data_IF_734508190457
#
_entry.id   IF_734508190457
#
_cell.length_a   1.000
_cell.length_b   1.000
_cell.length_c   1.000
_cell.angle_alpha   90.00
_cell.angle_beta   90.00
_cell.angle_gamma   90.00
#
_symmetry.space_group_name_H-M   'P 1'
#
loop_
_entity.id
_entity.type
_entity.pdbx_description
1 polymer ?
#
# COMPACT_ATOMS: atom_id res chain seq x y z
N UNK A 1 4.33 -9.86 -5.81
CA UNK A 1 5.77 -10.31 -5.62
C UNK A 1 6.21 -11.37 -6.35
N UNK A 2 5.61 -12.25 -7.70
CA UNK A 2 6.50 -13.06 -8.14
C UNK A 2 7.79 -12.72 -8.58
N UNK A 3 7.68 -12.04 -9.93
CA UNK A 3 8.71 -11.51 -10.81
C UNK A 3 9.75 -11.41 -9.86
N UNK A 4 9.69 -10.28 -8.99
CA UNK A 4 10.73 -10.22 -8.16
C UNK A 4 11.43 -11.39 -7.42
N UNK A 5 11.03 -12.38 -6.89
CA UNK A 5 11.22 -13.73 -6.04
C UNK A 5 11.56 -14.74 -7.22
N UNK A 6 11.42 -14.85 -8.50
CA UNK A 6 11.83 -15.61 -9.56
C UNK A 6 13.57 -14.80 -10.08
N UNK A 7 13.56 -14.03 -10.27
CA UNK A 7 14.82 -12.64 -10.30
C UNK A 7 15.52 -13.34 -9.51
N UNK A 8 15.70 -12.98 -8.06
CA UNK A 8 16.48 -13.26 -7.14
C UNK A 8 16.28 -14.49 -6.88
N UNK A 9 15.41 -15.40 -6.96
CA UNK A 9 16.24 -16.83 -6.90
C UNK A 9 16.62 -17.53 -8.29
N UNK A 10 16.75 -16.92 -9.44
CA UNK A 10 17.74 -16.75 -10.41
C UNK A 10 18.95 -16.10 -10.44
N UNK A 11 19.05 -15.25 -9.57
CA UNK A 11 20.31 -14.23 -9.61
C UNK A 11 20.53 -13.34 -10.56
N UNK A 12 19.40 -13.13 -11.31
CA UNK A 12 19.40 -12.17 -12.27
C UNK A 12 19.08 -10.67 -11.85
N UNK A 13 19.84 -10.22 -12.02
CA UNK A 13 20.15 -8.10 -11.41
C UNK A 13 18.90 -7.55 -12.43
N UNK A 14 17.98 -7.05 -11.88
CA UNK A 14 16.81 -6.01 -12.26
C UNK A 14 16.44 -4.84 -12.31
N UNK A 15 15.57 -4.36 -13.12
CA UNK A 15 15.04 -2.96 -13.07
C UNK A 15 14.04 -2.79 -12.44
N UNK A 16 13.51 -2.35 -11.76
CA UNK A 16 12.07 -2.56 -10.68
C UNK A 16 11.02 -1.65 -11.11
N UNK A 17 10.39 -1.30 -11.84
CA UNK A 17 9.17 -0.20 -11.83
C UNK A 17 8.00 -0.93 -11.11
N UNK A 18 8.07 0.02 -10.05
CA UNK A 18 6.73 -0.25 -9.24
C UNK A 18 5.49 0.36 -9.55
N UNK A 19 4.51 -0.03 -9.83
CA UNK A 19 3.37 0.78 -10.13
C UNK A 19 2.08 0.41 -8.78
N UNK A 20 2.06 -0.34 -8.00
CA UNK A 20 0.96 -0.27 -6.92
C UNK A 20 0.60 -1.32 -6.03
N UNK A 21 0.72 -1.74 -4.98
CA UNK A 21 0.56 -2.52 -4.00
C UNK A 21 1.98 -2.50 -3.10
N UNK A 22 2.16 -4.13 -2.78
CA UNK A 22 3.18 -4.38 -2.58
C UNK A 22 4.40 -4.30 -3.48
N UNK A 23 4.65 -4.10 -4.46
CA UNK A 23 6.23 -3.90 -5.88
C UNK A 23 6.90 -2.57 -5.17
N UNK A 24 6.15 -1.27 -4.43
CA UNK A 24 7.27 -0.37 -4.02
C UNK A 24 8.38 -1.17 -2.84
N UNK A 25 7.64 -1.93 -2.33
CA UNK A 25 8.63 -2.83 -1.17
C UNK A 25 9.22 -3.79 -1.68
N UNK A 26 8.77 -4.42 -2.08
CA UNK A 26 9.83 -5.45 -2.65
C UNK A 26 10.92 -4.74 -3.63
N UNK A 27 10.52 -3.83 -4.76
CA UNK A 27 11.19 -3.29 -5.44
C UNK A 27 12.77 -2.30 -4.27
N UNK A 28 12.14 -1.86 -3.62
CA UNK A 28 13.27 -1.38 -2.14
C UNK A 28 13.39 -2.23 -1.80
N UNK A 29 13.33 -3.66 -1.40
CA UNK A 29 14.17 -4.50 -0.28
C UNK A 29 15.57 -5.05 -1.57
N UNK A 30 15.09 -5.66 -2.93
CA UNK A 30 16.22 -5.57 -3.80
C UNK A 30 17.27 -4.53 -4.06
N UNK A 31 16.73 -3.54 -4.41
CA UNK A 31 17.50 -2.27 -4.35
C UNK A 31 18.55 -1.96 -3.52
N UNK A 32 18.29 -2.63 -2.00
CA UNK A 32 19.01 -2.16 -0.61
C UNK A 32 20.12 -3.38 -0.65
N UNK A 33 19.28 -4.46 -1.02
CA UNK A 33 20.51 -5.60 -1.86
C UNK A 33 21.58 -5.60 -2.26
N UNK A 34 21.53 -4.31 -3.42
CA UNK A 34 22.40 -4.42 -4.23
C UNK A 34 22.36 -4.82 -5.43
N UNK A 35 21.26 -5.29 -5.62
CA UNK A 35 20.71 -6.13 -7.00
C UNK A 35 19.48 -5.67 -8.06
N UNK A 36 19.21 -4.80 -7.53
CA UNK A 36 18.16 -3.57 -8.24
C UNK A 36 18.22 -2.85 -8.59
N UNK A 37 18.08 -1.94 -9.41
CA UNK A 37 17.77 -0.55 -9.28
C UNK A 37 16.35 -0.46 -9.49
N UNK A 38 15.53 0.67 -8.38
CA UNK A 38 14.05 0.71 -8.25
C UNK A 38 14.27 2.38 -9.15
N UNK A 39 13.34 2.25 -10.35
CA UNK A 39 12.73 3.21 -10.87
C UNK A 39 11.26 3.60 -11.12
N UNK A 40 10.98 4.73 -10.49
CA UNK A 40 9.55 5.07 -10.12
C UNK A 40 9.06 5.68 -11.73
N UNK A 41 7.50 5.35 -12.28
CA UNK A 41 6.92 4.99 -12.92
C UNK A 41 6.89 7.47 -13.75
N UNK A 42 7.24 8.30 -12.66
CA UNK A 42 7.61 9.71 -12.77
C UNK A 42 8.73 9.59 -13.79
N UNK A 43 9.34 9.02 -13.37
CA UNK A 43 10.87 9.05 -13.91
C UNK A 43 11.65 7.87 -15.02
N UNK A 44 9.99 7.66 -15.48
CA UNK A 44 10.04 6.70 -17.06
C UNK A 44 10.36 7.59 -18.38
N UNK A 45 11.67 7.97 -18.44
CA UNK A 45 11.97 8.75 -20.13
C UNK A 45 12.84 7.72 -20.83
N UNK A 46 13.37 8.26 -22.01
CA UNK A 46 14.07 7.20 -22.65
C UNK A 46 15.84 7.40 -22.31
N UNK A 47 15.91 8.78 -22.48
CA UNK A 47 17.09 8.60 -21.33
C UNK A 47 17.67 7.74 -20.38
N UNK A 48 16.62 8.16 -19.30
CA UNK A 48 16.70 7.17 -18.07
C UNK A 48 16.80 5.89 -18.25
N UNK A 49 15.84 5.21 -18.97
CA UNK A 49 16.18 3.83 -18.71
C UNK A 49 16.64 3.23 -19.50
N UNK A 50 17.41 4.14 -20.56
CA UNK A 50 19.09 3.61 -21.04
C UNK A 50 20.00 3.67 -20.39
N UNK A 51 19.72 4.83 -19.33
CA UNK A 51 21.40 4.89 -18.68
C UNK A 51 21.31 3.77 -17.04
N UNK A 52 19.88 3.47 -16.98
CA UNK A 52 19.75 2.57 -16.11
C UNK A 52 20.04 0.97 -16.24
N UNK A 53 19.60 0.77 -17.71
CA UNK A 53 20.52 -0.22 -18.09
C UNK A 53 21.72 -0.44 -18.51
N UNK A 54 22.39 0.72 -19.19
CA UNK A 54 23.58 0.49 -19.05
C UNK A 54 24.35 0.39 -17.84
N UNK A 55 24.01 1.07 -16.72
CA UNK A 55 24.24 0.77 -15.48
C UNK A 55 24.28 -0.43 -14.66
N UNK A 56 22.91 -1.66 -15.05
CA UNK A 56 22.75 -2.68 -14.33
C UNK A 56 24.08 -3.71 -14.70
N UNK A 57 23.94 -3.39 -16.44
CA UNK A 57 25.05 -3.98 -17.04
C UNK A 57 26.34 -4.32 -16.81
N UNK A 58 27.08 -2.64 -17.00
CA UNK A 58 28.32 -2.56 -16.63
C UNK A 58 28.98 -3.45 -15.10
N UNK A 59 27.68 -2.32 -14.26
CA UNK A 59 28.73 -2.66 -13.05
C UNK A 59 28.10 -4.08 -12.24
N UNK A 60 29.26 -4.33 -12.25
CA UNK A 60 29.20 -5.90 -11.88
C UNK A 60 28.73 -6.28 -9.94
N UNK A 61 28.52 -5.19 -9.99
CA UNK A 61 27.85 -5.09 -8.09
C UNK A 61 26.40 -5.90 -8.57
N UNK A 62 26.14 -5.12 -8.71
CA UNK A 62 24.44 -5.81 -9.25
C UNK A 62 24.39 -7.63 -9.80
N UNK A 63 24.88 -7.77 -10.37
CA UNK A 63 25.38 -9.62 -10.75
C UNK A 63 25.43 -9.88 -9.53
N UNK A 64 26.92 -9.77 -8.96
CA UNK A 64 27.31 -10.21 -7.77
C UNK A 64 26.58 -10.70 -6.87
N UNK A 65 25.74 -9.49 -6.84
CA UNK A 65 24.47 -9.53 -5.10
C UNK A 65 23.86 -10.15 -5.96
N UNK A 66 22.96 -10.09 -6.93
CA UNK A 66 22.28 -11.00 -7.59
C UNK A 66 22.40 -12.62 -7.15
N UNK A 67 24.00 -13.16 -7.46
CA UNK A 67 24.16 -14.36 -7.55
C UNK A 67 24.35 -14.62 -6.25
N UNK A 68 24.91 -13.62 -5.20
CA UNK A 68 25.04 -13.77 -4.02
C UNK A 68 23.70 -13.96 -3.16
N UNK A 69 22.70 -13.37 -3.44
CA UNK A 69 21.31 -14.06 -2.91
C UNK A 69 20.31 -15.32 -3.26
N UNK A 70 20.54 -15.22 -4.74
CA UNK A 70 20.13 -16.56 -5.45
C UNK A 70 21.52 -17.96 -4.68
N UNK A 71 22.24 -17.68 -4.14
CA UNK A 71 22.81 -18.93 -3.27
C UNK A 71 22.49 -18.91 -2.00
N UNK A 72 22.07 -17.69 -0.96
CA UNK A 72 21.79 -17.30 0.27
C UNK A 72 20.42 -18.18 0.21
N UNK A 73 19.10 -17.87 -1.00
CA UNK A 73 17.68 -18.38 -0.90
C UNK A 73 17.78 -20.22 -1.10
N UNK A 74 18.93 -20.32 -2.43
CA UNK A 74 19.15 -22.25 -1.87
C UNK A 74 19.44 -22.68 -0.82
N UNK A 75 20.87 -21.49 -0.33
CA UNK A 75 21.01 -22.59 1.01
C UNK A 75 20.09 -22.21 2.52
N UNK A 76 19.16 -22.37 1.76
CA UNK A 76 18.38 -21.96 3.28
C UNK A 76 18.04 -23.01 3.84
N UNK A 77 18.11 -23.04 5.12
CA UNK A 77 18.52 -23.75 6.20
C UNK A 77 16.98 -24.78 6.31
N UNK A 78 16.04 -24.68 5.42
CA UNK A 78 15.06 -25.49 5.95
C UNK A 78 14.24 -25.27 4.92
N UNK A 79 14.51 -26.63 3.83
CA UNK A 79 13.62 -27.04 2.59
C UNK A 79 11.83 -26.29 2.98
N UNK A 80 11.37 -26.26 1.66
CA UNK A 80 9.68 -25.89 1.32
C UNK A 80 9.34 -26.86 1.88
N UNK A 81 9.21 -28.34 1.75
CA UNK A 81 8.58 -29.43 1.68
C UNK A 81 8.84 -29.74 3.05
N UNK A 82 9.87 -29.97 3.53
CA UNK A 82 10.40 -30.21 5.21
C UNK A 82 9.61 -29.09 5.75
N UNK A 83 9.21 -27.90 5.71
CA UNK A 83 8.55 -26.86 6.29
C UNK A 83 6.66 -27.13 6.43
N UNK A 84 6.51 -28.03 5.04
CA UNK A 84 5.17 -28.07 5.15
C UNK A 84 4.94 -29.48 6.08
N UNK A 85 5.67 -30.60 5.68
CA UNK A 85 5.85 -31.82 6.78
C UNK A 85 5.59 -30.94 7.92
N UNK A 86 6.96 -30.24 8.32
CA UNK A 86 6.56 -29.98 10.56
C UNK A 86 5.23 -29.18 10.40
N UNK A 87 4.87 -28.31 9.74
CA UNK A 87 3.27 -27.58 10.26
C UNK A 87 2.65 -28.61 10.19
N UNK A 88 1.99 -29.50 8.85
CA UNK A 88 1.14 -30.39 8.81
C UNK A 88 0.85 -31.79 10.14
N UNK A 89 2.26 -31.99 10.52
CA UNK A 89 2.54 -33.03 11.90
C UNK A 89 2.14 -32.09 12.96
N UNK A 90 2.37 -30.39 12.97
CA UNK A 90 2.22 -30.19 14.35
C UNK A 90 0.70 -29.91 14.15
N UNK A 91 0.51 -29.45 13.16
CA UNK A 91 -1.48 -29.39 13.15
C UNK A 91 -2.38 -30.61 13.71
N UNK A 92 -1.59 -31.99 13.03
CA UNK A 92 -2.16 -33.15 13.17
C UNK A 92 -2.21 -33.51 14.82
N UNK A 93 -0.94 -33.24 15.62
CA UNK A 93 -0.71 -33.71 16.56
C UNK A 93 -1.71 -32.50 17.73
N UNK A 94 -2.10 -31.39 17.69
CA UNK A 94 -1.99 -30.33 18.60
C UNK A 94 -3.22 -29.73 18.16
N UNK A 95 -4.00 -30.16 16.85
CA UNK A 95 -5.36 -29.67 16.23
C UNK A 95 -5.15 -27.79 16.57
N UNK A 96 -6.32 -27.82 16.93
CA UNK A 96 -6.55 -26.52 16.55
C UNK A 96 -6.45 -25.47 17.92
N UNK A 97 -5.24 -25.20 18.27
CA UNK A 97 -4.94 -24.74 20.00
C UNK A 97 -5.69 -23.23 20.08
N UNK A 98 -6.22 -22.42 18.91
CA UNK A 98 -7.01 -21.15 18.65
C UNK A 98 -6.22 -20.07 19.29
N UNK A 99 -4.92 -20.35 19.20
CA UNK A 99 -3.39 -19.41 18.76
C UNK A 99 -3.08 -18.90 17.68
N UNK A 100 -3.08 -20.43 17.18
CA UNK A 100 -2.77 -19.79 15.42
C UNK A 100 -3.76 -19.29 14.92
N UNK A 101 -4.81 -18.88 15.46
CA UNK A 101 -6.24 -18.15 14.63
C UNK A 101 -6.32 -16.99 14.55
N UNK A 102 -6.73 -16.16 13.54
CA UNK A 102 -6.67 -14.85 13.34
C UNK A 102 -7.78 -14.40 13.89
N UNK A 103 -7.94 -13.76 14.97
CA UNK A 103 -8.96 -12.80 15.59
C UNK A 103 -9.84 -12.62 15.43
N UNK A 104 -9.68 -12.02 13.89
CA UNK A 104 -10.98 -11.39 12.79
C UNK A 104 -11.47 -12.55 12.65
N UNK A 105 -11.21 -14.05 12.79
CA UNK A 105 -12.20 -14.79 12.51
C UNK A 105 -13.50 -15.29 13.38
N UNK A 106 -13.51 -14.66 14.61
CA UNK A 106 -14.39 -14.70 15.55
C UNK A 106 -15.07 -13.44 16.11
N UNK A 107 -14.74 -12.06 14.96
CA UNK A 107 -15.82 -11.27 14.89
C UNK A 107 -17.06 -10.79 14.30
N UNK A 108 -17.73 -10.21 14.32
CA UNK A 108 -19.04 -10.33 13.86
C UNK A 108 -18.64 -8.92 12.61
N UNK A 109 -19.33 -9.12 11.76
CA UNK A 109 -19.04 -8.80 10.56
C UNK A 109 -19.30 -7.03 11.02
N UNK A 110 -19.56 -6.19 11.69
CA UNK A 110 -19.68 -5.38 12.23
C UNK A 110 -18.35 -4.86 13.09
N UNK A 111 -17.72 -5.74 13.41
CA UNK A 111 -16.09 -5.25 14.24
C UNK A 111 -15.33 -5.28 13.38
N UNK A 112 -15.46 -6.34 12.12
CA UNK A 112 -14.09 -6.94 11.50
C UNK A 112 -13.73 -6.05 10.39
N UNK A 113 -15.27 -5.16 9.87
CA UNK A 113 -15.25 -3.82 8.73
C UNK A 113 -15.65 -2.54 10.03
N UNK A 114 -15.15 -2.38 11.55
CA UNK A 114 -15.21 -1.25 12.19
C UNK A 114 -16.58 -0.15 11.87
N UNK A 115 -18.17 -0.87 11.05
CA UNK A 115 -18.45 0.03 10.88
C UNK A 115 -19.62 0.91 11.63
N UNK A 116 -18.87 0.06 13.37
CA UNK A 116 -19.57 1.55 13.85
C UNK A 116 -19.06 2.90 13.50
N UNK A 117 -17.49 2.69 13.68
CA UNK A 117 -16.47 3.86 13.85
C UNK A 117 -16.66 4.49 12.49
N UNK A 118 -17.08 3.83 11.14
CA UNK A 118 -17.55 4.55 9.83
C UNK A 118 -19.02 5.27 10.28
N UNK A 119 -19.78 4.75 10.66
CA UNK A 119 -20.84 5.01 10.61
C UNK A 119 -20.94 6.77 11.41
N UNK A 120 -20.44 6.45 12.85
CA UNK A 120 -20.00 7.49 13.92
C UNK A 120 -18.97 8.65 12.42
N UNK A 121 -18.15 8.73 12.22
CA UNK A 121 -17.54 9.76 11.00
C UNK A 121 -18.27 10.09 10.03
N UNK A 122 -19.13 9.20 9.27
CA UNK A 122 -20.46 9.89 8.58
C UNK A 122 -21.40 10.77 9.05
N UNK A 123 -21.78 10.56 10.53
CA UNK A 123 -22.71 11.00 10.84
C UNK A 123 -21.92 12.50 11.68
N UNK A 124 -20.39 13.06 11.54
CA UNK A 124 -19.87 14.09 12.14
C UNK A 124 -19.84 14.74 11.00
N UNK A 125 -19.32 14.07 10.12
CA UNK A 125 -19.04 14.88 8.55
C UNK A 125 -20.44 15.49 8.04
N UNK A 126 -21.89 14.59 8.30
CA UNK A 126 -23.19 14.93 7.47
C UNK A 126 -23.64 16.26 8.54
N UNK A 127 -23.53 16.17 9.76
CA UNK A 127 -23.84 17.48 11.22
C UNK A 127 -22.66 18.48 10.50
N UNK A 128 -21.54 18.57 10.51
CA UNK A 128 -20.73 19.61 9.90
C UNK A 128 -21.41 20.03 8.58
N UNK A 129 -21.42 19.29 7.72
CA UNK A 129 -21.99 20.09 6.14
C UNK A 129 -22.92 20.73 6.62
N UNK A 130 -24.33 19.96 7.17
CA UNK A 130 -25.15 20.50 7.67
C UNK A 130 -25.25 22.36 8.26
N UNK A 131 -24.53 22.02 9.17
CA UNK A 131 -24.38 23.58 9.90
C UNK A 131 -23.74 24.41 9.12
N UNK A 132 -22.57 24.20 8.37
CA UNK A 132 -22.00 24.90 7.04
C UNK A 132 -23.23 25.57 6.29
N UNK A 133 -24.14 24.19 5.44
CA UNK A 133 -25.40 24.51 4.62
C UNK A 133 -25.89 25.70 5.53
N UNK A 134 -26.36 25.46 6.71
CA UNK A 134 -27.70 26.16 7.46
C UNK A 134 -26.97 27.62 7.65
N UNK A 135 -25.54 27.78 8.24
CA UNK A 135 -25.45 28.82 8.16
C UNK A 135 -24.79 30.04 7.27
N UNK A 136 -24.88 29.17 5.50
CA UNK A 136 -24.71 29.47 4.15
C UNK A 136 -25.90 30.44 3.91
N UNK A 137 -27.16 29.41 3.96
CA UNK A 137 -28.30 30.08 4.04
C UNK A 137 -29.23 30.56 4.57
N UNK A 138 -28.85 31.35 6.06
CA UNK A 138 -29.20 32.30 7.03
C UNK A 138 -28.36 33.79 6.86
N UNK A 139 -27.34 33.51 5.77
CA UNK A 139 -26.11 35.14 5.85
C UNK A 139 -26.68 35.03 4.59
N UNK A 140 -27.16 34.38 3.27
CA UNK A 140 -27.92 34.65 2.40
C UNK A 140 -29.30 35.45 2.28
N UNK A 141 -29.99 34.51 3.53
CA UNK A 141 -31.52 35.10 3.74
C UNK A 141 -31.29 36.15 4.44
N UNK A 142 -30.44 36.69 5.44
CA UNK A 142 -29.92 38.24 6.45
C UNK A 142 -29.50 39.40 5.12
N UNK A 143 -29.16 38.47 4.54
CA UNK A 143 -28.14 39.61 3.35
C UNK A 143 -29.64 40.13 2.56
N UNK A 144 -30.25 39.13 1.85
CA UNK A 144 -31.57 39.30 1.13
C UNK A 144 -32.44 40.36 1.70
N UNK A 145 -32.70 39.83 3.01
CA UNK A 145 -33.68 40.67 4.07
C UNK A 145 -33.15 42.31 3.80
N UNK A 146 -31.38 42.52 4.48
CA UNK A 146 -31.11 44.03 3.78
C UNK A 146 -30.83 44.76 2.95
N UNK A 147 -30.47 43.58 2.04
CA UNK A 147 -30.83 44.82 0.18
C UNK A 147 -32.17 45.35 0.57
N UNK A 148 -33.02 44.30 0.57
CA UNK A 148 -34.95 44.53 0.44
C UNK A 148 -35.16 46.06 1.46
N UNK A 149 -34.73 45.99 2.22
CA UNK A 149 -35.24 47.23 3.08
C UNK A 149 -34.19 48.21 2.79
N UNK A 150 -33.09 48.29 2.27
CA UNK A 150 -32.29 49.50 1.96
C UNK A 150 -32.85 49.75 0.48
N UNK A 151 -33.51 49.26 -0.50
CA UNK A 151 -33.88 49.47 -1.68
C UNK A 151 -35.27 50.14 -1.57
N UNK A 152 -36.26 49.48 -0.06
CA UNK A 152 -37.22 50.75 0.27
C UNK A 152 -37.20 51.91 0.77
N UNK A 153 -35.90 52.24 1.12
CA UNK A 153 -35.71 53.43 2.04
C UNK A 153 -35.23 54.26 0.80
N UNK A 154 -34.48 54.02 -0.37
CA UNK A 154 -34.42 54.74 -1.53
C UNK A 154 -35.69 55.10 -2.34
N UNK A 155 -36.33 54.60 -1.89
CA UNK A 155 -38.21 54.66 -3.01
C UNK A 155 -38.86 55.66 -2.28
N UNK A 156 -38.87 55.75 -1.04
CA UNK A 156 -39.40 57.18 0.02
C UNK A 156 -38.21 58.23 -0.01
#
# INVERSE_FOLDING_TARGET
MNSVMEGAAKGVPMICVPLFADQNRNSLMLHRRGMAIKLEKTQLTKQNIMDKIKEIITNKKYAKNAKLLSKMIAAKPTKAEERVVKYAEFAAQFGDTGTLQIEGRHQSFIVLYSLDIISFLVTVIALIVGVLIWGVKKALNFLKRKLLVNDRKKKN
#
